data_IF_153582898637
#
_entry.id   IF_153582898637
#
_cell.length_a   1.000
_cell.length_b   1.000
_cell.length_c   1.000
_cell.angle_alpha   90.00
_cell.angle_beta   90.00
_cell.angle_gamma   90.00
#
_symmetry.space_group_name_H-M   'P 1'
#
loop_
_entity.id
_entity.type
_entity.pdbx_description
1 polymer ?
#
# COMPACT_ATOMS: atom_id res chain seq x y z
N UNK A 1 39.07 -18.62 43.11
CA UNK A 1 38.40 -17.60 43.71
C UNK A 1 37.29 -17.00 42.56
N UNK A 2 36.57 -16.86 41.87
CA UNK A 2 35.94 -15.47 40.67
C UNK A 2 35.71 -14.21 41.38
N UNK A 3 36.53 -13.65 40.68
CA UNK A 3 35.85 -12.35 41.87
C UNK A 3 34.60 -11.24 40.64
N UNK A 4 33.47 -11.67 41.20
CA UNK A 4 32.06 -11.36 40.43
C UNK A 4 32.54 -9.60 40.24
N UNK A 5 32.86 -8.99 39.26
CA UNK A 5 32.85 -7.08 39.22
C UNK A 5 31.34 -6.51 38.90
N UNK A 6 30.49 -6.32 39.55
CA UNK A 6 29.55 -5.39 39.62
C UNK A 6 29.88 -3.86 39.06
N UNK A 7 29.44 -3.66 37.88
CA UNK A 7 29.64 -2.25 37.59
C UNK A 7 28.43 -0.88 38.36
N UNK A 8 29.33 -0.06 39.11
CA UNK A 8 28.42 0.87 39.62
C UNK A 8 28.85 2.09 39.27
N UNK A 9 27.69 3.09 38.88
CA UNK A 9 28.08 4.47 38.40
C UNK A 9 28.05 5.41 39.29
N UNK A 10 29.28 5.52 38.84
CA UNK A 10 30.63 6.32 39.60
C UNK A 10 30.13 7.82 40.29
N UNK A 11 28.83 8.36 39.12
CA UNK A 11 28.52 9.89 39.57
C UNK A 11 26.53 9.66 40.61
N UNK A 12 26.33 8.36 40.63
CA UNK A 12 25.04 8.30 41.78
C UNK A 12 24.94 7.27 42.39
N UNK A 13 25.52 6.30 42.27
CA UNK A 13 26.40 5.34 43.05
C UNK A 13 25.18 4.20 43.23
N UNK A 14 24.12 4.09 41.92
CA UNK A 14 23.10 2.91 42.38
C UNK A 14 22.99 1.92 41.38
N UNK A 15 22.97 0.46 42.14
CA UNK A 15 23.08 -0.15 41.66
C UNK A 15 21.84 -0.69 40.39
N UNK A 16 22.33 -1.29 39.17
CA UNK A 16 21.58 -1.14 38.32
C UNK A 16 20.65 -2.61 37.99
N UNK A 17 20.18 -3.44 38.86
CA UNK A 17 19.45 -4.79 38.83
C UNK A 17 18.74 -4.28 40.32
N UNK A 18 17.60 -3.88 39.91
CA UNK A 18 16.40 -3.91 40.66
C UNK A 18 15.09 -3.58 40.36
N UNK A 19 14.39 -4.97 39.67
CA UNK A 19 13.24 -4.30 38.45
C UNK A 19 12.27 -3.97 39.18
N UNK A 20 11.91 -4.09 40.89
CA UNK A 20 10.59 -3.78 41.00
C UNK A 20 10.75 -2.38 41.47
N UNK A 21 10.83 -1.28 40.98
CA UNK A 21 10.40 -0.40 41.84
C UNK A 21 9.41 0.51 40.91
N UNK A 22 8.07 0.37 41.45
CA UNK A 22 6.63 0.48 40.39
C UNK A 22 6.77 2.00 39.73
N UNK A 23 7.19 1.78 38.60
CA UNK A 23 6.53 3.15 37.76
C UNK A 23 5.30 2.77 36.97
N UNK A 24 4.05 2.95 37.41
CA UNK A 24 2.79 2.93 36.81
C UNK A 24 2.86 3.97 35.33
N UNK A 25 3.57 3.57 34.58
CA UNK A 25 3.43 3.92 33.41
C UNK A 25 1.88 3.95 33.16
N UNK A 26 0.90 4.36 33.82
CA UNK A 26 -0.45 4.44 33.09
C UNK A 26 -0.59 6.28 32.79
N UNK A 27 0.58 6.82 32.78
CA UNK A 27 -0.54 8.86 32.13
C UNK A 27 -1.45 8.05 31.63
N UNK A 28 -2.16 8.87 31.46
CA UNK A 28 -3.62 9.03 30.38
C UNK A 28 -2.97 9.87 29.10
N UNK A 29 -1.90 9.97 29.56
CA UNK A 29 -0.87 11.25 28.29
C UNK A 29 -0.72 9.96 27.34
N UNK A 30 -0.31 8.73 27.93
CA UNK A 30 0.55 7.59 26.85
C UNK A 30 -0.63 6.94 26.22
N UNK A 31 -1.92 6.91 27.10
CA UNK A 31 -3.55 6.01 26.33
C UNK A 31 -3.49 7.22 25.22
N UNK A 32 -3.93 8.95 25.75
CA UNK A 32 -4.36 9.49 24.33
C UNK A 32 -3.34 9.88 23.64
N UNK A 33 -2.16 9.51 23.57
CA UNK A 33 -1.16 9.63 22.16
C UNK A 33 -1.54 8.24 21.33
N UNK A 34 -1.40 7.15 21.97
CA UNK A 34 -1.78 5.88 21.32
C UNK A 34 -3.41 5.99 20.66
N UNK A 35 -4.69 6.39 21.66
CA UNK A 35 -5.46 6.77 20.38
C UNK A 35 -6.00 7.85 19.78
N UNK A 36 -4.93 9.18 19.91
CA UNK A 36 -4.64 10.07 18.77
C UNK A 36 -3.99 9.39 17.34
N UNK A 37 -3.28 8.26 17.74
CA UNK A 37 -2.15 7.54 16.45
C UNK A 37 -3.50 6.79 15.46
N UNK A 38 -4.52 6.19 16.47
CA UNK A 38 -5.00 5.45 16.09
C UNK A 38 -6.30 6.06 15.31
N UNK A 39 -6.56 7.27 15.97
CA UNK A 39 -7.50 8.23 14.81
C UNK A 39 -6.95 8.44 13.77
N UNK A 40 -5.84 9.02 13.80
CA UNK A 40 -4.87 9.10 12.82
C UNK A 40 -4.83 8.18 11.52
N UNK A 41 -4.96 6.67 11.68
CA UNK A 41 -4.79 6.04 11.05
C UNK A 41 -6.67 6.07 9.91
N UNK A 42 -6.99 6.17 11.19
CA UNK A 42 -8.55 6.18 10.93
C UNK A 42 -9.33 6.77 9.74
N UNK A 43 -8.58 8.47 9.28
CA UNK A 43 -8.75 9.07 8.75
C UNK A 43 -8.26 9.39 7.23
N UNK A 44 -7.98 8.15 6.07
CA UNK A 44 -8.49 8.55 4.96
C UNK A 44 -9.71 7.96 4.57
N UNK A 45 -11.04 9.03 4.80
CA UNK A 45 -12.28 9.05 3.65
C UNK A 45 -11.97 8.86 2.13
N UNK A 46 -11.88 8.17 1.39
CA UNK A 46 -11.72 8.23 0.36
C UNK A 46 -11.83 9.32 -0.65
N UNK A 47 -11.30 10.38 -0.89
CA UNK A 47 -12.07 11.62 -1.17
C UNK A 47 -13.11 11.39 -2.08
N UNK A 48 -14.34 12.22 -1.30
CA UNK A 48 -15.15 12.65 -2.27
C UNK A 48 -15.13 13.04 -3.83
N UNK A 49 -15.53 12.57 -4.59
CA UNK A 49 -15.28 13.03 -6.25
C UNK A 49 -14.22 13.90 -7.07
N UNK A 50 -13.07 13.35 -7.29
CA UNK A 50 -12.33 13.69 -8.24
C UNK A 50 -13.29 13.25 -9.34
N UNK A 51 -13.11 13.79 -10.47
CA UNK A 51 -13.78 13.80 -11.66
C UNK A 51 -12.07 13.29 -12.33
N UNK A 52 -12.77 12.19 -11.76
CA UNK A 52 -11.33 10.77 -12.82
C UNK A 52 -11.47 10.79 -14.02
N UNK A 53 -10.40 11.27 -14.93
CA UNK A 53 -10.53 10.96 -16.25
C UNK A 53 -9.84 10.13 -16.30
N UNK A 54 -10.49 8.43 -15.98
CA UNK A 54 -10.33 7.44 -16.22
C UNK A 54 -10.69 6.97 -17.21
N UNK A 55 -9.78 6.58 -18.40
CA UNK A 55 -10.00 5.60 -19.70
C UNK A 55 -10.61 4.57 -19.83
N UNK A 56 -11.28 4.05 -18.77
CA UNK A 56 -12.35 3.32 -18.98
C UNK A 56 -13.81 3.81 -17.55
N UNK A 57 -14.79 3.62 -18.48
CA UNK A 57 -15.85 3.98 -17.94
C UNK A 57 -16.27 3.33 -16.97
N UNK A 58 -17.10 3.51 -15.64
CA UNK A 58 -17.42 2.48 -15.02
C UNK A 58 -18.80 1.40 -14.97
N UNK A 59 -19.81 1.97 -15.70
CA UNK A 59 -21.31 0.85 -15.91
C UNK A 59 -20.66 0.11 -17.03
N UNK A 60 -19.72 -0.40 -17.49
CA UNK A 60 -19.14 -1.53 -18.30
C UNK A 60 -18.84 -2.46 -17.25
N UNK A 61 -17.48 -1.53 -16.93
CA UNK A 61 -16.58 -2.46 -15.85
C UNK A 61 -17.67 -3.13 -14.53
N UNK A 62 -18.86 -2.52 -14.27
CA UNK A 62 -19.89 -2.76 -12.97
C UNK A 62 -20.60 -4.20 -13.95
N UNK A 63 -21.01 -4.02 -15.05
CA UNK A 63 -22.10 -4.64 -15.94
C UNK A 63 -20.95 -6.27 -16.32
N UNK A 64 -19.68 -5.89 -16.30
CA UNK A 64 -19.20 -7.23 -16.44
C UNK A 64 -19.06 -7.98 -15.28
N UNK A 65 -18.96 -7.26 -14.02
CA UNK A 65 -18.38 -8.12 -12.33
C UNK A 65 -19.97 -8.40 -12.00
N UNK A 66 -21.18 -8.06 -12.42
CA UNK A 66 -22.44 -8.27 -12.37
C UNK A 66 -22.72 -9.37 -13.21
N UNK A 67 -22.03 -9.64 -14.44
CA UNK A 67 -22.40 -10.79 -15.48
C UNK A 67 -21.55 -12.31 -15.07
N UNK A 68 -20.31 -11.89 -14.06
CA UNK A 68 -19.87 -13.26 -13.58
C UNK A 68 -20.54 -13.50 -12.24
N UNK A 69 -22.07 -13.27 -11.82
CA UNK A 69 -22.27 -13.80 -10.95
C UNK A 69 -22.45 -12.57 -9.62
N UNK A 70 -21.52 -11.43 -9.63
CA UNK A 70 -21.17 -10.43 -8.97
C UNK A 70 -23.00 -10.17 -8.14
N UNK A 71 -23.90 -10.35 -7.62
CA UNK A 71 -24.85 -9.57 -6.76
C UNK A 71 -24.75 -8.51 -5.93
N UNK A 72 -23.57 -7.71 -5.08
CA UNK A 72 -23.83 -6.30 -4.95
C UNK A 72 -22.27 -6.18 -5.57
N UNK A 73 -21.63 -4.62 -5.86
CA UNK A 73 -20.42 -4.45 -6.59
C UNK A 73 -20.02 -3.34 -5.66
N UNK A 74 -19.26 -2.70 -5.16
CA UNK A 74 -18.49 -1.23 -3.71
C UNK A 74 -18.69 -0.49 -5.25
N UNK A 75 -18.58 0.43 -5.08
CA UNK A 75 -18.07 1.99 -5.92
C UNK A 75 -16.52 2.00 -5.76
N UNK A 76 -16.16 1.26 -4.65
CA UNK A 76 -14.17 1.41 -4.01
C UNK A 76 -13.69 0.17 -4.95
N UNK A 77 -14.84 -1.19 -5.14
CA UNK A 77 -14.23 -2.17 -5.55
C UNK A 77 -13.83 -1.93 -7.27
N UNK A 78 -14.84 -1.37 -7.98
CA UNK A 78 -14.77 -1.11 -9.29
C UNK A 78 -13.78 -0.21 -9.43
N UNK A 79 -13.95 1.26 -8.62
CA UNK A 79 -12.66 2.22 -8.77
C UNK A 79 -11.29 1.69 -8.61
N UNK A 80 -11.28 0.32 -7.72
CA UNK A 80 -9.57 -0.29 -7.77
C UNK A 80 -9.51 -0.79 -8.60
N UNK A 81 -10.76 -1.74 -9.33
CA UNK A 81 -10.04 -2.46 -10.75
C UNK A 81 -10.11 -2.14 -11.67
N UNK A 82 -10.51 -0.66 -12.32
CA UNK A 82 -10.22 0.31 -13.05
C UNK A 82 -9.03 0.24 -13.08
N UNK A 83 -8.24 1.26 -11.56
CA UNK A 83 -6.93 1.61 -11.84
C UNK A 83 -6.13 0.58 -12.17
N UNK A 84 -6.29 -0.65 -11.41
CA UNK A 84 -5.38 -1.99 -11.72
C UNK A 84 -5.05 -2.34 -13.32
N UNK A 85 -6.21 -2.07 -13.66
CA UNK A 85 -6.34 -2.29 -15.28
C UNK A 85 -5.78 -1.24 -16.09
N UNK A 86 -5.92 0.08 -15.91
CA UNK A 86 -5.07 0.93 -16.54
C UNK A 86 -3.23 0.35 -16.53
N UNK A 87 -3.15 0.01 -14.85
CA UNK A 87 -1.53 -0.01 -14.30
C UNK A 87 -0.90 -0.90 -15.26
N UNK A 88 -1.89 -2.01 -15.70
CA UNK A 88 -1.58 -3.31 -16.57
C UNK A 88 -0.68 -3.15 -17.71
N UNK A 89 -2.46 -2.53 -18.27
CA UNK A 89 -2.67 -1.73 -19.97
C UNK A 89 -1.16 -0.66 -20.11
N UNK A 90 -1.02 0.05 -19.32
CA UNK A 90 0.49 0.95 -19.56
C UNK A 90 2.02 0.32 -19.52
N UNK A 91 1.61 -0.57 -18.47
CA UNK A 91 3.06 -1.41 -18.61
C UNK A 91 3.19 -2.34 -19.92
N UNK A 92 1.86 -2.81 -20.42
CA UNK A 92 2.03 -3.90 -21.50
C UNK A 92 2.30 -3.03 -22.61
N UNK A 93 1.20 -1.84 -22.79
CA UNK A 93 1.79 -1.19 -23.94
C UNK A 93 3.28 -0.23 -23.79
N UNK A 94 4.11 0.27 -22.76
CA UNK A 94 5.41 0.50 -22.97
C UNK A 94 5.83 -0.48 -23.54
N UNK A 95 6.14 -1.71 -22.77
CA UNK A 95 6.16 -3.20 -23.60
C UNK A 95 6.50 -3.24 -24.68
N UNK A 96 5.14 -3.55 -25.68
CA UNK A 96 5.27 -3.34 -27.39
C UNK A 96 5.51 -2.31 -27.93
N UNK A 97 5.36 -0.68 -26.80
CA UNK A 97 6.34 0.14 -27.42
C UNK A 97 8.01 0.06 -28.12
N UNK A 98 8.12 -0.58 -27.15
CA UNK A 98 9.65 -1.06 -26.90
C UNK A 98 10.03 -1.85 -28.47
N UNK A 99 9.18 -3.14 -28.00
CA UNK A 99 9.87 -4.01 -29.03
C UNK A 99 9.17 -3.03 -30.49
N UNK A 100 8.25 -2.91 -30.65
CA UNK A 100 7.84 -1.53 -32.11
C UNK A 100 9.01 -0.77 -32.04
N UNK A 101 9.93 -0.05 -31.44
CA UNK A 101 10.90 0.47 -31.64
C UNK A 101 12.15 0.05 -31.84
N UNK A 102 12.08 -1.18 -31.72
CA UNK A 102 13.36 -1.84 -31.74
C UNK A 102 13.01 -2.77 -33.39
N UNK A 103 12.19 -2.52 -33.57
CA UNK A 103 12.18 -3.05 -35.23
C UNK A 103 11.67 -1.56 -36.00
N UNK A 104 12.23 -0.46 -35.60
CA UNK A 104 11.90 0.73 -36.48
C UNK A 104 10.96 1.01 -36.82
N UNK A 105 9.95 0.59 -36.34
CA UNK A 105 8.09 1.12 -36.61
C UNK A 105 7.72 1.49 -35.64
N UNK A 106 6.53 2.80 -35.70
CA UNK A 106 6.14 3.53 -35.14
C UNK A 106 5.06 2.99 -34.99
N UNK A 107 3.93 2.00 -35.47
CA UNK A 107 2.59 1.67 -35.41
C UNK A 107 2.75 0.66 -34.27
N UNK A 108 2.23 0.44 -33.27
CA UNK A 108 2.21 -0.80 -32.63
C UNK A 108 1.18 -1.99 -33.43
N UNK A 109 1.76 -3.35 -32.98
CA UNK A 109 1.29 -3.91 -34.20
C UNK A 109 0.72 -4.96 -32.96
N UNK A 110 -0.44 -5.76 -33.87
CA UNK A 110 -0.64 -7.73 -32.94
C UNK A 110 0.03 -8.15 -32.48
N UNK A 111 1.29 -8.25 -33.40
CA UNK A 111 2.97 -9.14 -33.08
C UNK A 111 3.72 -8.86 -31.64
N UNK A 112 3.63 -7.33 -31.97
CA UNK A 112 4.18 -6.77 -30.61
C UNK A 112 3.53 -6.64 -29.23
N UNK A 113 2.30 -6.58 -29.24
CA UNK A 113 1.38 -7.02 -28.35
C UNK A 113 1.56 -8.59 -28.15
N UNK A 114 1.76 -9.62 -28.54
CA UNK A 114 1.58 -11.09 -28.22
C UNK A 114 3.01 -11.16 -27.44
N UNK A 115 4.48 -10.22 -28.35
CA UNK A 115 5.17 -10.69 -27.60
C UNK A 115 5.81 -9.83 -26.06
N UNK A 116 4.83 -8.80 -26.10
CA UNK A 116 4.79 -8.02 -24.96
C UNK A 116 4.17 -9.07 -23.78
N UNK A 117 3.20 -9.89 -24.05
CA UNK A 117 2.33 -10.66 -23.62
C UNK A 117 3.35 -12.14 -23.12
N UNK A 118 3.97 -12.40 -23.69
CA UNK A 118 4.83 -13.32 -23.75
C UNK A 118 6.30 -13.42 -22.86
N UNK A 119 6.71 -11.84 -22.95
CA UNK A 119 7.85 -11.44 -21.77
C UNK A 119 7.34 -10.66 -20.59
N UNK A 120 6.48 -11.05 -19.43
CA UNK A 120 6.14 -10.34 -18.60
C UNK A 120 6.78 -9.84 -17.70
#
# INVERSE_FOLDING_TARGET
MEVIYIPVCEVCGKNLKNPNSKAHINSKFHQDALKKLEKSKKKKKPSSSKTRNSSFAWAPIRRLMKSQGADIVSKNGVDFLIDHLQNKVTQLTGRAQKFTQHANRKKITRDDLILALKYQ
#
